data_IF_611164952055
#
_entry.id   IF_611164952055
#
_cell.length_a   1.000
_cell.length_b   1.000
_cell.length_c   1.000
_cell.angle_alpha   90.00
_cell.angle_beta   90.00
_cell.angle_gamma   90.00
#
_symmetry.space_group_name_H-M   'P 1'
#
loop_
_entity.id
_entity.type
_entity.pdbx_description
1 polymer ?
#
# COMPACT_ATOMS: atom_id res chain seq x y z
N UNK A 1 0.06 2.29 9.97
CA UNK A 1 -0.03 0.88 8.97
C UNK A 1 -0.08 -0.28 10.21
N UNK A 2 -1.34 -0.35 10.05
CA UNK A 2 -1.74 -1.30 11.58
C UNK A 2 -1.53 -3.03 11.02
N UNK A 3 -1.48 -3.31 11.67
CA UNK A 3 -1.21 -5.61 11.62
C UNK A 3 -2.67 -5.62 10.63
N UNK A 4 -3.75 -5.13 11.73
CA UNK A 4 -5.10 -5.80 11.42
C UNK A 4 -5.42 -5.08 9.92
N UNK A 5 -5.09 -3.62 9.47
CA UNK A 5 -5.33 -3.25 8.24
C UNK A 5 -4.30 -4.18 7.08
N UNK A 6 -3.38 -4.74 7.26
CA UNK A 6 -2.58 -5.96 7.03
C UNK A 6 -3.57 -7.09 6.01
N UNK A 7 -4.34 -7.57 7.51
CA UNK A 7 -5.17 -8.58 7.13
C UNK A 7 -6.66 -8.71 6.37
N UNK A 8 -7.48 -7.30 6.91
CA UNK A 8 -8.06 -6.80 6.04
C UNK A 8 -7.84 -6.97 4.71
N UNK A 9 -6.70 -6.24 3.90
CA UNK A 9 -6.29 -6.25 2.59
C UNK A 9 -6.10 -7.49 2.00
N UNK A 10 -5.44 -8.51 2.65
CA UNK A 10 -4.90 -9.83 2.49
C UNK A 10 -6.42 -10.75 2.25
N UNK A 11 -7.32 -10.75 2.98
CA UNK A 11 -8.75 -11.26 3.29
C UNK A 11 -9.65 -10.39 1.89
N UNK A 12 -9.54 -9.18 1.80
CA UNK A 12 -10.47 -9.02 0.63
C UNK A 12 -9.52 -9.38 -0.90
N UNK A 13 -8.37 -9.61 -0.83
CA UNK A 13 -7.46 -9.66 -2.30
C UNK A 13 -8.45 -11.49 -2.15
N UNK A 14 -8.15 -12.47 -1.43
CA UNK A 14 -8.77 -13.73 -1.04
C UNK A 14 -10.39 -13.50 -2.04
N UNK A 15 -11.02 -12.75 -0.98
CA UNK A 15 -12.55 -12.81 -1.28
C UNK A 15 -13.01 -12.15 -3.06
N UNK A 16 -12.22 -11.29 -3.22
CA UNK A 16 -12.37 -10.38 -4.27
C UNK A 16 -11.80 -10.95 -5.72
N UNK A 17 -10.91 -12.43 -5.44
CA UNK A 17 -10.56 -13.22 -6.39
C UNK A 17 -11.53 -13.51 -7.52
N UNK A 18 -11.72 -13.74 -8.49
CA UNK A 18 -12.51 -14.25 -9.56
C UNK A 18 -12.31 -15.28 -10.20
N UNK A 19 -13.53 -15.43 -10.39
CA UNK A 19 -13.59 -17.24 -10.86
C UNK A 19 -12.76 -18.51 -10.22
N UNK A 20 -12.94 -18.19 -8.93
CA UNK A 20 -11.59 -19.55 -8.02
C UNK A 20 -13.18 -20.40 -8.14
N UNK A 21 -12.75 -21.83 -8.01
CA UNK A 21 -13.51 -23.18 -8.25
C UNK A 21 -12.80 -23.67 -6.83
N UNK A 22 -11.40 -23.77 -6.78
CA UNK A 22 -10.50 -24.61 -5.81
C UNK A 22 -9.28 -23.40 -5.41
N UNK A 23 -8.67 -23.71 -3.95
CA UNK A 23 -7.64 -22.96 -3.53
C UNK A 23 -6.35 -22.91 -4.28
N UNK A 24 -6.08 -23.95 -5.68
CA UNK A 24 -5.15 -23.77 -6.58
C UNK A 24 -5.25 -22.04 -7.45
N UNK A 25 -6.54 -21.99 -7.50
CA UNK A 25 -7.02 -20.80 -8.42
C UNK A 25 -7.18 -18.94 -7.64
N UNK A 26 -6.75 -19.41 -6.59
CA UNK A 26 -6.13 -18.17 -5.80
C UNK A 26 -4.84 -17.21 -6.66
N UNK A 27 -5.33 -16.16 -6.21
CA UNK A 27 -3.68 -15.01 -6.89
C UNK A 27 -2.71 -15.47 -5.98
N UNK A 28 -0.92 -15.96 -5.95
CA UNK A 28 -0.43 -15.99 -5.00
C UNK A 28 -0.20 -14.80 -4.27
N UNK A 29 0.00 -14.49 -2.91
CA UNK A 29 0.10 -13.34 -2.23
C UNK A 29 1.36 -13.44 -0.86
N UNK A 30 2.18 -12.50 -0.77
CA UNK A 30 2.96 -12.48 0.56
C UNK A 30 2.61 -11.37 1.00
N UNK A 31 2.21 -11.41 2.65
CA UNK A 31 2.02 -10.23 3.70
C UNK A 31 3.06 -10.72 4.40
N UNK A 32 4.03 -9.14 4.36
CA UNK A 32 4.92 -8.68 5.17
C UNK A 32 4.73 -7.55 6.16
N UNK A 33 4.48 -7.72 7.29
CA UNK A 33 4.15 -7.11 8.67
C UNK A 33 4.91 -6.66 9.48
N UNK A 34 5.86 -5.20 9.83
CA UNK A 34 6.83 -5.62 10.50
C UNK A 34 5.90 -3.92 11.29
N UNK A 35 5.09 -4.11 12.18
CA UNK A 35 4.59 -3.26 12.92
C UNK A 35 6.14 -2.35 14.05
N UNK A 36 6.58 -2.95 14.26
CA UNK A 36 7.65 -2.49 15.18
C UNK A 36 8.98 -1.44 14.18
N UNK A 37 8.75 -2.14 13.16
CA UNK A 37 10.04 -1.62 12.40
C UNK A 37 9.61 0.10 11.28
N UNK A 38 8.43 -0.08 10.91
CA UNK A 38 8.16 1.50 11.08
C UNK A 38 7.65 2.43 11.69
N UNK A 39 8.35 3.28 11.39
CA UNK A 39 8.16 4.50 12.96
C UNK A 39 6.66 5.21 12.05
N UNK A 40 5.96 5.67 13.07
CA UNK A 40 4.41 6.39 12.44
C UNK A 40 5.14 8.03 11.64
N UNK A 41 3.72 7.62 10.76
CA UNK A 41 4.09 8.42 9.32
C UNK A 41 3.53 9.68 9.97
N UNK A 42 2.50 9.26 10.33
CA UNK A 42 1.81 11.02 10.83
C UNK A 42 2.72 11.88 11.47
N UNK A 43 3.36 11.50 12.53
CA UNK A 43 4.26 11.88 13.42
C UNK A 43 5.43 12.39 12.74
N UNK A 44 6.05 11.94 12.03
CA UNK A 44 7.41 12.16 11.02
C UNK A 44 6.85 12.80 10.07
N UNK A 45 5.72 12.88 9.74
CA UNK A 45 5.25 14.11 8.42
C UNK A 45 4.69 15.53 9.41
N UNK A 46 4.69 15.79 10.37
CA UNK A 46 4.20 16.48 11.17
C UNK A 46 5.61 17.43 11.98
N UNK A 47 6.29 16.32 12.52
CA UNK A 47 7.80 16.60 12.62
C UNK A 47 9.05 15.96 11.94
N UNK A 48 9.43 16.45 11.45
CA UNK A 48 10.94 15.75 10.61
C UNK A 48 11.90 15.30 11.44
N UNK A 49 12.16 16.00 12.57
CA UNK A 49 13.44 15.43 13.62
C UNK A 49 13.00 14.11 13.94
N UNK A 50 11.46 13.38 13.71
CA UNK A 50 11.32 12.15 14.37
C UNK A 50 12.33 11.06 13.14
N UNK A 51 11.95 9.52 13.59
CA UNK A 51 12.51 8.90 12.84
C UNK A 51 11.67 8.94 11.76
N UNK A 52 12.71 8.93 10.13
CA UNK A 52 12.10 8.65 9.11
C UNK A 52 11.05 7.15 8.33
N UNK A 53 9.82 6.95 8.22
CA UNK A 53 9.30 5.98 7.78
C UNK A 53 9.78 5.22 6.31
N UNK A 54 10.55 6.26 5.78
CA UNK A 54 11.05 6.36 4.20
C UNK A 54 11.85 4.91 3.93
N UNK A 55 13.14 4.71 5.09
CA UNK A 55 13.95 3.89 4.48
C UNK A 55 13.82 2.37 5.04
N UNK A 56 12.84 2.40 6.59
CA UNK A 56 12.03 0.90 6.48
C UNK A 56 10.92 0.24 5.20
N UNK A 57 10.14 1.12 4.92
CA UNK A 57 9.42 1.05 3.97
C UNK A 57 9.81 0.87 2.83
N UNK A 58 10.69 1.29 2.76
CA UNK A 58 11.55 0.91 1.07
C UNK A 58 12.27 -0.54 1.35
N UNK A 59 12.68 -0.91 2.39
CA UNK A 59 13.60 -2.06 2.92
C UNK A 59 12.51 -3.83 3.00
N UNK A 60 11.27 -3.22 3.26
CA UNK A 60 9.99 -3.80 3.20
C UNK A 60 9.99 -3.93 1.67
N UNK A 61 9.21 -3.00 1.19
CA UNK A 61 9.15 -2.98 -0.28
C UNK A 61 9.88 -3.94 -1.55
N UNK A 62 11.27 -3.71 -1.07
CA UNK A 62 11.95 -4.45 -1.53
C UNK A 62 12.49 -6.14 -1.51
N UNK A 63 12.09 -6.49 -0.21
CA UNK A 63 11.67 -7.62 0.56
C UNK A 63 10.42 -8.59 -0.39
N UNK A 64 9.65 -7.72 -0.58
CA UNK A 64 8.42 -8.40 -1.22
C UNK A 64 8.53 -8.61 -2.73
N UNK A 65 9.83 -7.87 -3.80
CA UNK A 65 9.95 -7.71 -4.76
C UNK A 65 10.89 -9.18 -4.89
N UNK A 66 11.81 -9.39 -4.15
CA UNK A 66 13.06 -10.06 -3.59
C UNK A 66 12.33 -11.66 -3.66
N UNK A 67 10.70 -11.52 -2.96
CA UNK A 67 10.04 -12.86 -2.78
C UNK A 67 8.83 -12.70 -4.12
N UNK A 68 9.58 -12.00 -5.12
CA UNK A 68 8.38 -12.71 -6.27
C UNK A 68 7.24 -11.67 -6.69
N UNK A 69 7.27 -10.80 -5.56
CA UNK A 69 6.02 -9.58 -6.09
C UNK A 69 5.98 -8.88 -6.86
N UNK A 70 5.37 -9.01 -7.68
CA UNK A 70 4.97 -8.03 -9.20
C UNK A 70 4.38 -6.49 -8.73
N UNK A 71 3.45 -6.81 -7.72
CA UNK A 71 2.56 -5.28 -7.38
C UNK A 71 2.37 -5.82 -6.11
N UNK A 72 2.40 -4.53 -5.48
CA UNK A 72 2.62 -4.12 -3.89
C UNK A 72 1.26 -3.14 -3.60
N UNK A 73 0.51 -3.67 -2.51
CA UNK A 73 -0.12 -2.92 -1.85
C UNK A 73 0.35 -2.51 -0.61
N UNK A 74 0.13 -1.18 -0.03
CA UNK A 74 0.46 -0.75 0.99
C UNK A 74 -1.01 -0.31 1.71
N UNK A 75 -1.61 -0.80 2.92
CA UNK A 75 -3.03 -0.43 3.37
C UNK A 75 -3.27 0.66 4.52
N UNK A 76 -2.55 1.77 4.20
CA UNK A 76 -2.40 2.72 4.94
C UNK A 76 -2.44 4.24 4.70
N UNK A 77 -3.27 4.87 4.47
CA UNK A 77 -3.35 6.39 4.16
C UNK A 77 -2.19 7.32 3.87
N UNK A 78 -1.30 7.84 5.02
CA UNK A 78 -0.66 8.84 5.27
C UNK A 78 0.57 8.25 4.63
N UNK A 79 0.90 6.69 4.26
CA UNK A 79 2.03 6.21 3.42
C UNK A 79 2.47 6.63 2.21
N UNK A 80 0.70 7.05 1.67
CA UNK A 80 0.77 7.63 0.04
C UNK A 80 0.88 8.78 -0.06
N UNK A 81 1.22 10.09 0.96
CA UNK A 81 1.41 11.45 1.11
C UNK A 81 2.65 11.44 -0.01
N UNK A 82 2.35 12.89 -0.76
CA UNK A 82 3.73 12.84 -2.19
C UNK A 82 4.97 12.39 -1.49
N UNK A 83 5.25 12.98 -0.25
CA UNK A 83 6.62 13.19 0.62
C UNK A 83 6.94 11.52 0.80
N UNK A 84 6.24 10.68 1.08
CA UNK A 84 6.64 9.20 1.49
C UNK A 84 6.83 8.62 0.00
N UNK A 85 5.29 8.64 -0.74
CA UNK A 85 5.30 7.46 -2.01
C UNK A 85 6.09 8.02 -2.98
N UNK A 86 6.86 8.89 -3.21
CA UNK A 86 7.94 9.54 -4.20
C UNK A 86 8.77 9.25 -3.99
N UNK A 87 9.54 9.42 -2.64
CA UNK A 87 10.65 8.76 -2.36
C UNK A 87 10.74 6.97 -2.17
N UNK A 88 9.66 6.56 -1.80
CA UNK A 88 9.66 5.65 -1.62
C UNK A 88 9.79 5.09 -3.15
N UNK A 89 9.51 5.28 -4.39
CA UNK A 89 8.79 4.66 -5.55
C UNK A 89 10.59 5.54 -6.08
N UNK A 90 10.97 5.89 -5.72
CA UNK A 90 12.52 6.95 -6.42
C UNK A 90 13.23 5.79 -5.95
N UNK A 91 13.34 5.14 -4.28
CA UNK A 91 14.31 4.46 -3.97
C UNK A 91 14.36 2.93 -4.77
N UNK A 92 13.12 2.73 -4.83
CA UNK A 92 13.10 1.57 -5.65
C UNK A 92 13.94 1.28 -6.88
N UNK A 93 13.39 2.44 -7.57
CA UNK A 93 13.72 2.23 -9.11
C UNK A 93 15.36 2.54 -9.04
N UNK A 94 15.98 3.21 -8.11
CA UNK A 94 17.35 3.45 -8.40
C UNK A 94 17.99 1.66 -7.76
N UNK A 95 17.45 1.66 -6.50
CA UNK A 95 17.90 -0.05 -6.76
C UNK A 95 17.73 -1.08 -7.15
N UNK A 96 16.85 -0.89 -8.49
CA UNK A 96 16.99 -1.80 -9.65
C UNK A 96 15.67 -2.68 -9.31
N UNK A 97 14.72 -2.02 -8.10
CA UNK A 97 13.14 -3.09 -7.99
C UNK A 97 12.46 -2.73 -9.07
N UNK A 98 11.65 -3.45 -9.32
CA UNK A 98 10.38 -3.25 -10.25
C UNK A 98 9.00 -3.24 -9.70
N UNK A 99 8.77 -3.84 -8.61
CA UNK A 99 7.50 -4.09 -8.23
C UNK A 99 6.86 -3.04 -8.09
N UNK A 100 5.75 -2.63 -8.76
CA UNK A 100 4.69 -1.87 -9.11
C UNK A 100 3.64 -1.70 -7.85
N UNK A 101 4.17 -0.57 -7.14
CA UNK A 101 3.19 -0.13 -6.05
C UNK A 101 1.74 0.30 -6.37
N UNK A 102 0.92 -0.15 -5.74
CA UNK A 102 -0.36 0.38 -5.78
C UNK A 102 -0.83 1.68 -5.49
N UNK A 103 -1.03 2.93 -6.12
CA UNK A 103 -1.25 4.05 -5.29
C UNK A 103 -2.64 4.12 -4.52
N UNK A 104 -3.21 3.69 -3.28
CA UNK A 104 -4.77 3.23 -3.31
C UNK A 104 -5.28 4.31 -3.31
N UNK A 105 -5.12 5.67 -2.73
CA UNK A 105 -5.98 7.34 -3.10
C UNK A 105 -6.23 7.27 -4.62
N UNK A 106 -5.51 6.97 -5.53
CA UNK A 106 -5.99 7.26 -7.15
C UNK A 106 -6.23 5.94 -7.52
N UNK A 107 -6.56 4.32 -6.42
CA UNK A 107 -7.17 3.94 -7.21
C UNK A 107 -8.96 4.07 -6.55
N UNK A 108 -9.03 4.40 -5.35
CA UNK A 108 -10.20 5.03 -4.87
C UNK A 108 -10.68 5.90 -5.91
N UNK A 109 -10.27 7.10 -5.83
CA UNK A 109 -10.87 8.21 -6.45
C UNK A 109 -11.01 7.49 -8.02
N UNK A 110 -10.39 6.93 -8.54
CA UNK A 110 -10.75 5.98 -10.10
C UNK A 110 -12.01 5.37 -9.94
N UNK A 111 -12.04 4.65 -9.09
CA UNK A 111 -13.42 3.86 -8.63
C UNK A 111 -14.94 4.54 -7.98
N UNK A 112 -14.58 6.34 -7.59
CA UNK A 112 -15.57 6.77 -7.83
C UNK A 112 -15.78 7.46 -8.84
N UNK A 113 -15.05 7.61 -9.65
CA UNK A 113 -15.44 8.61 -11.49
C UNK A 113 -15.71 7.61 -12.12
N UNK A 114 -15.58 5.81 -11.77
CA UNK A 114 -16.33 5.23 -12.65
C UNK A 114 -18.03 4.61 -12.90
N UNK A 115 -17.89 5.45 -11.62
CA UNK A 115 -19.61 5.25 -11.15
C UNK A 115 -20.25 5.95 -11.60
N UNK A 116 -21.58 5.52 -12.31
CA UNK A 116 -22.52 5.88 -13.34
C UNK A 116 -23.35 7.14 -12.85
N UNK A 117 -23.20 7.50 -11.23
CA UNK A 117 -23.97 8.81 -10.58
C UNK A 117 -22.61 10.00 -10.65
N UNK A 118 -22.78 10.85 -11.39
CA UNK A 118 -21.59 11.96 -11.09
C UNK A 118 -21.40 12.53 -9.69
N UNK A 119 -21.08 11.81 -9.17
CA UNK A 119 -20.69 12.48 -7.49
C UNK A 119 -19.75 13.68 -7.97
N UNK A 120 -20.56 14.75 -7.47
CA UNK A 120 -19.48 16.14 -7.25
C UNK A 120 -18.87 16.49 -5.73
N UNK A 121 -19.62 15.62 -4.30
CA UNK A 121 -19.24 15.92 -3.57
C UNK A 121 -19.12 14.88 -2.91
N UNK A 122 -18.01 14.21 -2.28
CA UNK A 122 -17.50 13.16 -0.91
C UNK A 122 -17.05 13.69 0.27
N UNK A 123 -17.24 12.49 0.88
CA UNK A 123 -17.38 13.36 2.69
C UNK A 123 -15.81 12.16 2.51
N UNK A 124 -14.84 12.43 3.12
CA UNK A 124 -13.85 11.75 3.75
C UNK A 124 -13.69 11.97 4.96
N UNK A 125 -13.38 10.42 5.27
CA UNK A 125 -12.95 9.99 7.10
C UNK A 125 -11.94 9.31 6.45
N UNK A 126 -10.94 10.22 7.50
CA UNK A 126 -9.61 9.95 7.70
C UNK A 126 -9.05 10.77 9.29
N UNK A 127 -7.78 10.15 9.60
CA UNK A 127 -6.71 10.35 10.75
C UNK A 127 -6.11 11.94 10.16
#
# INVERSE_FOLDING_TARGET
MGPHAGLDLARKIIEETAGVERDQDHVPVALLSYPGRIPDRSTWLYDRSQPSPIPPLLDVTRRLDDAGAVVAGMPCNTAHTPVIFNALTEGLRESGHAVRIVHMIRATARHLDERPAGLQRIGVLAT
#
